data_IF_049444287885
#
_entry.id   IF_049444287885
#
_cell.length_a   1.000
_cell.length_b   1.000
_cell.length_c   1.000
_cell.angle_alpha   90.00
_cell.angle_beta   90.00
_cell.angle_gamma   90.00
#
_symmetry.space_group_name_H-M   'P 1'
#
loop_
_entity.id
_entity.type
_entity.pdbx_description
1 polymer ?
#
# COMPACT_ATOMS: atom_id res chain seq x y z
N UNK A 1 -7.85 -25.58 19.67
CA UNK A 1 -7.03 -25.24 18.73
C UNK A 1 -5.56 -24.29 18.27
N UNK A 2 -4.52 -24.86 17.70
CA UNK A 2 -3.23 -24.24 17.79
C UNK A 2 -3.50 -23.02 16.98
N UNK A 3 -2.83 -22.04 17.38
CA UNK A 3 -2.56 -20.80 16.48
C UNK A 3 -2.32 -20.66 14.72
N UNK A 4 -1.90 -21.75 15.04
CA UNK A 4 -0.73 -22.64 13.51
C UNK A 4 -1.82 -22.79 12.56
N UNK A 5 -2.57 -23.36 13.06
CA UNK A 5 -3.63 -23.96 12.19
C UNK A 5 -5.32 -23.12 11.55
N UNK A 6 -5.27 -21.84 12.27
CA UNK A 6 -6.19 -21.00 11.85
C UNK A 6 -5.67 -20.14 10.82
N UNK A 7 -4.38 -19.74 10.82
CA UNK A 7 -3.47 -19.23 10.03
C UNK A 7 -3.74 -20.30 9.16
N UNK A 8 -2.91 -21.41 8.65
CA UNK A 8 -2.83 -22.22 7.22
C UNK A 8 -4.31 -22.56 7.08
N UNK A 9 -4.95 -22.90 7.91
CA UNK A 9 -6.28 -22.68 7.27
C UNK A 9 -6.90 -21.70 6.49
N UNK A 10 -6.94 -20.67 6.69
CA UNK A 10 -6.77 -19.30 6.05
C UNK A 10 -5.81 -19.00 4.61
N UNK A 11 -4.87 -19.64 4.64
CA UNK A 11 -3.85 -19.22 3.65
C UNK A 11 -4.58 -20.51 2.19
N UNK A 12 -4.78 -21.50 2.88
CA UNK A 12 -5.10 -22.45 1.95
C UNK A 12 -6.56 -22.79 1.65
N UNK A 13 -7.26 -22.11 2.12
CA UNK A 13 -8.94 -22.01 1.87
C UNK A 13 -9.14 -20.35 0.86
N UNK A 14 -8.88 -19.38 1.72
CA UNK A 14 -9.22 -17.93 1.30
C UNK A 14 -8.03 -16.90 0.15
N UNK A 15 -6.95 -17.22 1.40
CA UNK A 15 -5.80 -16.64 0.20
C UNK A 15 -6.17 -15.98 -1.14
N UNK A 16 -5.61 -15.48 -1.37
CA UNK A 16 -5.59 -15.23 -3.13
C UNK A 16 -3.74 -15.71 -3.65
N UNK A 17 -3.90 -16.45 -4.38
CA UNK A 17 -2.95 -17.55 -4.80
C UNK A 17 -2.10 -17.24 -6.00
N UNK A 18 -1.95 -18.11 -7.06
CA UNK A 18 -1.05 -18.16 -8.21
C UNK A 18 -2.26 -17.36 -9.23
N UNK A 19 -1.81 -16.75 -10.15
CA UNK A 19 -0.91 -16.83 -10.33
C UNK A 19 0.02 -15.71 -10.41
N UNK A 20 -0.31 -14.67 -8.93
CA UNK A 20 0.54 -13.54 -8.38
C UNK A 20 1.43 -14.26 -7.07
N UNK A 21 3.06 -13.75 -7.66
CA UNK A 21 4.29 -13.83 -7.16
C UNK A 21 4.33 -12.22 -6.60
N UNK A 22 4.80 -12.26 -5.44
CA UNK A 22 5.99 -11.33 -5.35
C UNK A 22 7.46 -11.33 -5.47
N UNK A 23 7.70 -10.12 -5.76
CA UNK A 23 9.13 -10.03 -6.33
C UNK A 23 9.94 -8.75 -5.32
N UNK A 24 10.45 -9.42 -4.58
CA UNK A 24 11.62 -8.25 -3.73
C UNK A 24 12.82 -8.67 -3.78
N UNK A 25 13.87 -7.70 -3.55
CA UNK A 25 14.92 -7.91 -3.54
C UNK A 25 15.51 -8.59 -2.04
N UNK A 26 15.08 -8.50 -1.81
CA UNK A 26 15.17 -9.56 0.08
C UNK A 26 13.69 -9.91 0.85
N UNK A 27 14.06 -11.65 1.17
CA UNK A 27 13.03 -11.68 2.39
C UNK A 27 13.58 -11.98 3.98
N UNK A 28 14.36 -10.71 4.06
CA UNK A 28 13.93 -11.01 5.60
C UNK A 28 13.04 -10.77 6.20
N UNK A 29 13.06 -11.63 7.74
CA UNK A 29 12.14 -11.14 8.77
C UNK A 29 11.91 -9.76 8.88
N UNK A 30 10.66 -9.33 8.83
CA UNK A 30 10.15 -7.81 9.36
C UNK A 30 9.47 -7.66 10.32
N UNK A 31 8.66 -6.46 10.87
CA UNK A 31 7.86 -6.24 11.67
C UNK A 31 6.44 -5.81 11.71
N UNK A 32 6.54 -5.31 10.26
CA UNK A 32 5.88 -4.87 9.30
C UNK A 32 5.47 -4.93 8.29
N UNK A 33 4.19 -4.75 7.46
CA UNK A 33 4.63 -4.49 6.14
C UNK A 33 3.01 -3.58 5.82
N UNK A 34 3.50 -2.56 4.72
CA UNK A 34 2.69 -1.53 4.26
C UNK A 34 2.36 -2.22 2.87
N UNK A 35 0.52 -2.45 2.59
CA UNK A 35 0.54 -2.66 1.40
C UNK A 35 0.12 -1.71 1.13
N UNK A 36 0.40 -1.95 -0.42
CA UNK A 36 -0.39 -0.34 -1.09
C UNK A 36 -0.78 -0.87 -2.86
N UNK A 37 -1.81 -1.03 -2.85
CA UNK A 37 -2.75 -1.26 -4.05
C UNK A 37 -2.76 0.15 -4.96
N UNK A 38 -2.46 0.03 -6.36
CA UNK A 38 -1.94 0.83 -7.42
C UNK A 38 -2.78 0.77 -8.73
N UNK A 39 -3.44 1.08 -9.01
CA UNK A 39 -4.16 1.29 -10.56
C UNK A 39 -3.60 2.42 -11.39
N UNK A 40 -2.80 2.65 -12.20
CA UNK A 40 -2.84 3.60 -13.01
C UNK A 40 -2.25 4.95 -12.30
N UNK A 41 -1.74 4.56 -11.10
CA UNK A 41 -1.38 5.82 -10.01
C UNK A 41 0.33 6.06 -10.15
N UNK A 42 1.01 6.02 -11.27
CA UNK A 42 2.43 6.24 -11.05
C UNK A 42 2.84 6.71 -10.60
N UNK A 43 2.57 8.55 -10.72
CA UNK A 43 3.39 9.62 -10.07
C UNK A 43 2.67 9.97 -8.41
N UNK A 44 1.66 9.06 -8.07
CA UNK A 44 0.95 9.43 -6.75
C UNK A 44 2.31 8.61 -5.69
N UNK A 45 1.81 7.31 -6.47
CA UNK A 45 2.42 5.84 -5.82
C UNK A 45 3.97 6.53 -5.73
N UNK A 46 4.83 6.70 -6.29
CA UNK A 46 6.13 7.20 -5.56
C UNK A 46 6.15 8.35 -4.76
N UNK A 47 4.90 9.42 -4.63
CA UNK A 47 5.28 10.49 -4.16
C UNK A 47 4.82 9.80 -2.60
N UNK A 48 3.76 8.51 -2.23
CA UNK A 48 3.58 8.12 -0.75
C UNK A 48 4.85 7.39 -1.04
N UNK A 49 5.22 6.59 -1.96
CA UNK A 49 6.72 5.47 -1.46
C UNK A 49 7.94 6.41 -0.84
N UNK A 50 8.33 7.99 -1.71
CA UNK A 50 8.91 8.90 -0.87
C UNK A 50 8.19 9.64 0.67
N UNK A 51 6.95 9.61 1.04
CA UNK A 51 6.57 9.77 2.15
C UNK A 51 7.29 8.78 3.16
N UNK A 52 6.63 7.54 2.76
CA UNK A 52 7.09 6.33 3.88
C UNK A 52 8.74 6.64 3.78
N UNK A 53 9.57 6.69 2.89
CA UNK A 53 10.61 6.62 2.89
C UNK A 53 11.69 7.32 4.20
N UNK A 54 10.78 8.45 4.29
CA UNK A 54 11.10 10.16 5.21
C UNK A 54 10.77 9.12 6.80
N UNK A 55 10.77 8.21 6.85
CA UNK A 55 10.54 7.65 8.24
C UNK A 55 11.70 7.24 8.69
N UNK A 56 12.22 7.28 10.03
CA UNK A 56 13.34 6.97 10.78
C UNK A 56 13.46 5.52 10.22
N UNK A 57 15.25 5.77 9.72
CA UNK A 57 15.82 4.30 9.27
C UNK A 57 15.83 2.89 9.89
N UNK A 58 15.68 3.09 11.49
CA UNK A 58 15.52 2.53 12.34
C UNK A 58 14.42 1.60 12.11
N UNK A 59 13.01 2.22 11.80
CA UNK A 59 11.86 1.65 11.25
C UNK A 59 11.72 1.04 9.95
N UNK A 60 12.65 1.70 9.01
CA UNK A 60 12.41 0.88 7.44
C UNK A 60 12.99 -0.20 7.41
N UNK A 61 14.72 -0.57 8.27
CA UNK A 61 14.52 -1.71 7.93
C UNK A 61 13.77 -2.87 8.48
N UNK A 62 12.62 -2.73 9.21
CA UNK A 62 11.82 -3.62 9.96
C UNK A 62 10.63 -3.63 9.03
N UNK A 63 10.79 -3.14 7.91
CA UNK A 63 8.94 -2.72 7.56
C UNK A 63 9.57 -3.05 5.74
N UNK A 64 8.85 -3.59 5.58
CA UNK A 64 8.71 -4.00 4.23
C UNK A 64 7.47 -3.21 2.85
N UNK A 65 7.72 -2.41 1.84
CA UNK A 65 6.65 -1.86 1.37
C UNK A 65 6.22 -2.57 0.31
N UNK A 66 4.99 -3.34 -0.05
CA UNK A 66 4.67 -4.48 -0.88
C UNK A 66 3.56 -3.33 -1.50
N UNK A 67 3.73 -3.06 -3.24
CA UNK A 67 2.83 -2.54 -4.08
C UNK A 67 2.36 -3.87 -5.07
N UNK A 68 0.96 -3.45 -5.27
CA UNK A 68 0.35 -4.62 -6.23
C UNK A 68 -0.24 -3.81 -7.38
N UNK A 69 0.39 -3.60 -8.32
CA UNK A 69 0.19 -3.02 -9.61
C UNK A 69 -0.81 -3.70 -10.17
N UNK A 70 -2.13 -3.57 -10.52
CA UNK A 70 -3.33 -3.92 -11.03
C UNK A 70 -4.14 -3.17 -11.66
N UNK A 71 -5.06 -4.02 -12.98
CA UNK A 71 -5.47 -3.48 -13.49
C UNK A 71 -6.73 -4.85 -14.11
N UNK A 72 -7.30 -4.82 -15.11
CA UNK A 72 -8.26 -5.72 -15.34
C UNK A 72 -7.98 -5.70 -17.39
N UNK A 73 -8.31 -6.96 -17.57
CA UNK A 73 -7.86 -6.91 -18.96
C UNK A 73 -9.02 -6.14 -19.76
N UNK A 74 -9.96 -5.64 -19.61
CA UNK A 74 -10.37 -4.46 -20.58
C UNK A 74 -10.32 -3.33 -19.77
N UNK A 75 -9.23 -2.54 -19.32
CA UNK A 75 -8.34 -1.57 -18.83
C UNK A 75 -8.37 -0.17 -19.72
N UNK A 76 -8.63 0.57 -20.20
CA UNK A 76 -7.86 1.55 -20.88
C UNK A 76 -6.33 1.38 -21.16
N UNK A 77 -6.12 1.73 -22.34
CA UNK A 77 -4.63 1.69 -23.06
C UNK A 77 -3.59 2.55 -22.12
N UNK A 78 -4.29 3.31 -21.81
CA UNK A 78 -3.17 4.56 -21.31
C UNK A 78 -3.14 3.73 -19.80
N UNK A 79 -4.34 3.06 -18.96
CA UNK A 79 -3.66 3.04 -17.57
C UNK A 79 -3.04 1.75 -17.69
N UNK A 80 -2.99 1.21 -18.59
CA UNK A 80 -2.18 -0.07 -19.05
C UNK A 80 -1.12 0.31 -19.34
N UNK A 81 -0.56 1.19 -20.09
CA UNK A 81 0.89 1.94 -20.32
C UNK A 81 1.54 2.42 -19.01
N UNK A 82 0.51 3.35 -18.16
CA UNK A 82 0.89 4.01 -17.01
C UNK A 82 1.28 2.51 -15.73
N UNK A 83 0.75 1.72 -15.50
CA UNK A 83 0.84 0.68 -14.78
C UNK A 83 2.42 -0.28 -15.21
N UNK A 84 2.71 -0.54 -16.68
CA UNK A 84 3.72 -1.03 -17.37
C UNK A 84 5.42 -0.55 -16.85
N UNK A 85 4.88 0.85 -17.35
CA UNK A 85 5.89 2.17 -16.41
C UNK A 85 6.11 2.13 -14.85
N UNK A 86 5.08 1.85 -14.31
CA UNK A 86 4.91 1.66 -12.26
C UNK A 86 6.09 -0.03 -12.23
N UNK A 87 5.67 -0.83 -12.94
CA UNK A 87 5.87 -2.04 -13.07
C UNK A 87 7.76 -1.89 -12.91
N UNK A 88 8.12 -1.11 -14.38
CA UNK A 88 9.62 -0.86 -14.60
C UNK A 88 10.52 0.25 -14.05
N UNK A 89 9.65 1.12 -13.27
CA UNK A 89 10.21 2.08 -12.59
C UNK A 89 10.58 1.01 -10.70
N UNK A 90 9.00 -0.05 -10.42
CA UNK A 90 9.40 -0.49 -9.16
C UNK A 90 10.34 -2.01 -9.57
N UNK A 91 10.29 -2.35 -10.14
CA UNK A 91 11.39 -3.50 -10.88
C UNK A 91 12.83 -2.80 -10.67
N UNK A 92 13.49 -1.63 -11.27
CA UNK A 92 14.82 -1.09 -11.27
C UNK A 92 14.85 -0.71 -9.81
N UNK A 93 13.95 -0.27 -8.98
CA UNK A 93 14.24 0.12 -7.68
C UNK A 93 14.53 -0.81 -7.08
N UNK A 94 13.90 -2.69 -6.86
CA UNK A 94 13.97 -3.90 -5.90
C UNK A 94 15.26 -4.24 -6.63
N UNK A 95 16.25 -3.98 -7.69
CA UNK A 95 16.89 -3.89 -8.04
C UNK A 95 18.27 -3.35 -8.10
N UNK A 96 17.76 -2.28 -7.74
CA UNK A 96 18.78 -1.22 -7.21
C UNK A 96 19.84 -0.62 -8.47
N UNK A 97 18.98 -0.73 -9.85
CA UNK A 97 19.14 -0.34 -10.97
C UNK A 97 19.01 1.72 -10.94
N UNK A 98 20.01 1.94 -12.16
CA UNK A 98 18.92 3.53 -12.54
C UNK A 98 18.21 3.44 -13.95
N UNK A 99 16.95 4.08 -13.15
CA UNK A 99 15.95 4.41 -14.07
C UNK A 99 16.06 6.24 -14.24
N UNK A 100 16.13 5.58 -16.24
CA UNK A 100 15.75 7.29 -16.55
C UNK A 100 14.44 7.85 -16.45
N UNK A 101 14.09 8.41 -15.72
CA UNK A 101 12.89 9.67 -15.71
C UNK A 101 13.23 10.91 -16.62
N UNK A 102 12.36 11.14 -17.55
CA UNK A 102 11.96 12.29 -18.20
C UNK A 102 12.35 13.94 -17.14
N UNK A 103 13.14 14.72 -18.02
CA UNK A 103 13.47 16.03 -16.92
C UNK A 103 11.98 16.98 -16.81
N UNK A 104 11.56 16.74 -17.81
CA UNK A 104 9.83 17.53 -16.92
C UNK A 104 9.50 17.01 -16.45
N UNK A 105 9.13 15.51 -15.54
CA UNK A 105 8.82 14.67 -14.79
C UNK A 105 9.72 15.13 -13.61
N UNK A 106 9.87 16.36 -13.26
CA UNK A 106 10.65 16.49 -11.88
C UNK A 106 10.11 16.12 -10.65
N UNK A 107 8.84 16.53 -10.20
CA UNK A 107 8.69 15.85 -8.75
C UNK A 107 8.55 14.12 -9.11
N UNK A 108 8.16 13.38 -9.91
CA UNK A 108 8.09 11.85 -10.24
C UNK A 108 10.02 11.49 -9.82
N UNK A 109 10.90 12.51 -10.29
CA UNK A 109 12.56 12.02 -10.34
C UNK A 109 12.82 12.35 -9.23
N UNK A 110 12.30 13.37 -8.41
CA UNK A 110 12.88 13.81 -6.96
C UNK A 110 12.14 12.55 -5.89
N UNK A 111 10.95 12.46 -6.02
CA UNK A 111 10.81 10.95 -5.92
C UNK A 111 11.14 9.77 -5.59
N UNK A 112 11.23 9.13 -6.77
CA UNK A 112 11.86 7.99 -7.24
C UNK A 112 13.32 7.72 -6.71
N UNK A 113 14.33 9.30 -6.62
CA UNK A 113 15.40 9.66 -5.86
C UNK A 113 15.63 9.53 -4.48
N UNK A 114 14.63 9.93 -3.65
CA UNK A 114 14.16 9.94 -2.59
C UNK A 114 14.03 8.03 -2.03
N UNK A 115 13.15 7.76 -2.73
CA UNK A 115 13.02 6.15 -2.65
C UNK A 115 14.35 5.14 -2.66
N UNK A 116 14.74 5.10 -3.96
CA UNK A 116 16.08 5.00 -4.25
C UNK A 116 17.38 5.27 -3.60
N UNK A 117 17.50 6.21 -2.82
CA UNK A 117 18.35 6.57 -1.61
C UNK A 117 18.29 6.22 -0.19
N UNK A 118 16.99 5.76 -0.42
CA UNK A 118 16.32 5.25 1.31
C UNK A 118 16.70 3.69 1.33
N UNK A 119 17.03 3.12 2.80
CA UNK A 119 17.05 1.79 2.97
C UNK A 119 15.68 0.97 2.94
N UNK A 120 14.57 1.89 2.54
CA UNK A 120 13.25 1.45 2.55
C UNK A 120 13.62 -0.02 1.58
N UNK A 121 12.79 -1.17 2.20
CA UNK A 121 12.63 -2.44 1.92
C UNK A 121 11.46 -2.58 0.63
N UNK A 122 11.35 -2.77 -0.38
CA UNK A 122 10.39 -2.89 -1.63
C UNK A 122 10.31 -4.00 -1.89
N UNK A 123 9.01 -4.33 -2.30
CA UNK A 123 8.50 -5.53 -3.06
C UNK A 123 7.52 -4.89 -3.93
N UNK A 124 6.89 -5.67 -4.91
CA UNK A 124 5.39 -5.56 -5.83
C UNK A 124 5.36 -6.81 -6.10
N UNK A 125 3.83 -7.08 -6.56
CA UNK A 125 3.46 -7.74 -7.18
C UNK A 125 2.67 -7.06 -8.96
N UNK A 126 3.11 -8.29 -9.58
CA UNK A 126 2.68 -7.82 -10.91
C UNK A 126 1.07 -8.81 -10.55
N UNK A 127 -0.07 -7.55 -10.74
CA UNK A 127 -1.61 -8.40 -11.40
C UNK A 127 -1.82 -7.27 -12.58
N UNK A 128 -1.25 -7.02 -13.63
CA UNK A 128 -1.38 -6.01 -15.13
C UNK A 128 -0.78 -6.91 -15.77
N UNK A 129 0.12 -7.65 -15.94
CA UNK A 129 0.70 -8.11 -17.57
C UNK A 129 -0.42 -9.28 -17.63
N UNK A 130 -0.54 -9.49 -19.12
CA UNK A 130 -1.46 -10.54 -20.09
C UNK A 130 -1.41 -11.99 -18.99
N UNK A 131 -2.64 -12.20 -18.72
CA UNK A 131 -2.55 -13.43 -18.15
C UNK A 131 -2.34 -13.24 -16.05
N UNK A 132 -2.32 -12.09 -15.90
CA UNK A 132 -1.92 -11.58 -14.24
C UNK A 132 -2.77 -10.78 -14.07
N UNK A 133 -3.76 -10.21 -14.90
CA UNK A 133 -4.91 -9.51 -14.89
C UNK A 133 -6.00 -9.82 -13.64
N UNK A 134 -6.52 -8.89 -12.42
CA UNK A 134 -7.59 -9.26 -12.18
C UNK A 134 -8.77 -9.38 -12.91
N UNK A 135 -9.22 -10.76 -12.73
CA UNK A 135 -10.42 -10.88 -13.41
C UNK A 135 -11.79 -10.42 -12.99
N UNK A 136 -12.53 -9.88 -13.93
CA UNK A 136 -13.56 -8.50 -14.02
C UNK A 136 -14.55 -8.87 -12.86
N UNK A 137 -14.92 -10.21 -12.61
CA UNK A 137 -15.82 -10.57 -11.62
C UNK A 137 -15.44 -10.22 -9.91
N UNK A 138 -14.32 -10.16 -9.75
CA UNK A 138 -13.46 -9.39 -8.88
C UNK A 138 -12.67 -8.89 -8.73
N UNK A 139 -12.99 -7.83 -9.81
CA UNK A 139 -11.83 -6.87 -10.01
C UNK A 139 -12.02 -5.63 -8.85
N UNK A 140 -11.21 -4.57 -8.64
CA UNK A 140 -11.23 -3.17 -8.22
C UNK A 140 -10.14 -3.69 -6.99
N UNK A 141 -10.14 -2.54 -6.62
CA UNK A 141 -9.00 -2.16 -5.63
C UNK A 141 -9.08 -3.07 -4.49
N UNK A 142 -10.07 -3.51 -3.17
CA UNK A 142 -10.31 -4.63 -3.03
C UNK A 142 -9.64 -6.20 -3.25
N UNK A 143 -9.83 -6.40 -4.53
CA UNK A 143 -8.64 -7.60 -4.48
C UNK A 143 -7.34 -7.18 -4.53
N UNK A 144 -6.93 -6.22 -5.20
CA UNK A 144 -5.58 -5.62 -5.19
C UNK A 144 -5.06 -5.77 -3.32
N UNK A 145 -5.64 -5.05 -3.20
CA UNK A 145 -5.61 -4.69 -1.77
C UNK A 145 -5.66 -6.65 -0.64
N UNK A 146 -6.19 -7.44 -1.38
CA UNK A 146 -6.21 -8.94 -0.52
C UNK A 146 -5.47 -9.26 -0.87
N UNK A 147 -4.67 -9.38 -2.37
CA UNK A 147 -3.46 -10.14 -2.96
C UNK A 147 -2.17 -9.61 -1.80
N UNK A 148 -2.45 -8.45 -1.91
CA UNK A 148 -1.21 -8.07 -1.31
C UNK A 148 -1.20 -8.22 0.36
N UNK A 149 -2.36 -8.13 1.10
CA UNK A 149 -2.21 -8.35 2.63
C UNK A 149 -2.23 -10.03 2.28
N UNK A 150 -2.60 -10.99 1.42
CA UNK A 150 -2.39 -12.24 1.72
C UNK A 150 -1.19 -12.88 1.48
N UNK A 151 -0.44 -11.73 0.21
CA UNK A 151 1.21 -12.35 0.84
C UNK A 151 1.76 -11.45 1.81
N UNK A 152 1.68 -10.46 2.32
CA UNK A 152 2.17 -9.66 3.68
C UNK A 152 1.80 -10.55 4.51
N UNK A 153 0.92 -11.84 4.68
CA UNK A 153 0.16 -12.37 5.67
C UNK A 153 1.10 -13.41 5.86
N UNK A 154 1.72 -14.03 4.46
CA UNK A 154 2.32 -15.36 4.49
C UNK A 154 4.08 -15.06 4.39
N UNK A 155 4.37 -14.10 4.43
CA UNK A 155 5.86 -13.50 4.89
C UNK A 155 5.55 -12.99 6.45
N UNK A 156 4.90 -12.73 7.18
CA UNK A 156 4.41 -12.60 8.74
C UNK A 156 4.57 -14.13 9.23
N UNK A 157 3.96 -14.85 8.31
CA UNK A 157 3.68 -16.32 8.87
C UNK A 157 4.84 -16.79 9.70
N UNK A 158 5.70 -16.36 8.80
CA UNK A 158 7.65 -16.84 9.05
C UNK A 158 8.28 -16.13 9.66
N UNK A 159 7.75 -14.82 10.20
CA UNK A 159 8.80 -14.52 11.18
C UNK A 159 8.46 -14.49 12.25
N UNK A 160 9.78 -14.48 13.36
CA UNK A 160 9.69 -14.78 14.42
C UNK A 160 9.47 -13.06 15.33
N UNK A 161 9.77 -12.16 14.39
CA UNK A 161 9.98 -10.78 14.78
C UNK A 161 8.10 -10.34 15.61
N UNK A 162 8.13 -9.00 16.73
CA UNK A 162 6.81 -9.08 16.56
C UNK A 162 7.09 -7.43 16.47
N UNK A 163 6.18 -6.14 17.20
CA UNK A 163 4.48 -6.72 16.38
C UNK A 163 4.93 -7.45 14.55
N UNK A 164 3.61 -8.31 14.29
CA UNK A 164 3.25 -8.61 13.33
C UNK A 164 2.18 -7.65 12.56
N UNK A 165 2.40 -6.55 11.81
CA UNK A 165 1.56 -5.65 11.44
C UNK A 165 1.59 -5.53 10.22
N UNK A 166 0.23 -5.74 9.45
CA UNK A 166 0.09 -5.41 8.12
C UNK A 166 -0.66 -4.08 7.81
N UNK A 167 -0.31 -3.01 7.48
CA UNK A 167 -0.73 -1.57 7.16
C UNK A 167 -1.33 -1.30 5.85
N UNK A 168 -2.57 -1.09 5.86
CA UNK A 168 -2.84 -0.93 4.35
C UNK A 168 -3.10 0.92 3.76
N UNK A 169 -2.40 1.10 3.13
CA UNK A 169 -1.96 2.39 2.47
C UNK A 169 -2.40 2.61 1.17
N UNK A 170 -3.49 3.76 0.42
CA UNK A 170 -3.58 3.86 -1.00
C UNK A 170 -2.29 4.64 -1.73
N UNK A 171 -2.36 4.39 -2.65
CA UNK A 171 -1.14 4.91 -3.85
C UNK A 171 -1.31 6.50 -3.55
N UNK A 172 -2.11 7.44 -3.35
CA UNK A 172 -2.07 8.92 -3.46
C UNK A 172 -1.99 9.03 -2.20
N UNK A 173 -1.72 8.52 -1.37
CA UNK A 173 -1.62 8.94 0.58
C UNK A 173 -0.62 9.48 1.27
N UNK A 174 -0.01 10.80 1.60
CA UNK A 174 1.06 10.92 1.83
C UNK A 174 1.06 10.72 3.55
N UNK A 175 2.58 10.13 3.97
CA UNK A 175 2.29 9.63 5.66
C UNK A 175 3.41 10.68 6.06
N UNK A 176 3.42 11.00 7.32
CA UNK A 176 4.37 11.88 8.23
C UNK A 176 5.50 10.65 8.48
N UNK A 177 6.79 11.88 8.87
CA UNK A 177 7.95 11.23 9.09
C UNK A 177 7.52 10.27 10.19
N UNK A 178 6.32 9.85 11.02
CA UNK A 178 6.64 9.44 12.40
C UNK A 178 5.69 8.57 12.21
N UNK A 179 5.07 7.92 11.17
CA UNK A 179 3.48 6.93 10.56
C UNK A 179 4.31 5.85 11.13
N UNK A 180 5.64 4.81 10.80
CA UNK A 180 5.66 3.29 11.22
C UNK A 180 5.81 3.54 12.57
N UNK A 181 6.84 4.78 12.91
CA UNK A 181 6.87 4.23 14.43
C UNK A 181 5.29 4.77 15.43
N UNK A 182 4.85 5.35 15.06
CA UNK A 182 3.37 6.03 15.57
C UNK A 182 2.64 4.68 15.49
N UNK A 183 2.00 4.17 14.11
CA UNK A 183 1.45 2.97 14.20
C UNK A 183 2.19 1.59 15.38
N UNK A 184 3.57 1.38 14.80
CA UNK A 184 4.31 0.45 15.78
C UNK A 184 3.97 0.56 17.58
N UNK A 185 3.63 1.90 17.71
CA UNK A 185 3.80 2.04 19.23
C UNK A 185 2.54 1.45 19.74
N UNK A 186 1.19 2.24 18.86
CA UNK A 186 -0.21 2.28 19.08
C UNK A 186 -0.70 0.62 19.63
N UNK A 187 0.34 -0.23 18.55
CA UNK A 187 -0.04 -1.93 18.64
C UNK A 187 1.07 -2.54 19.54
N UNK A 188 1.54 -2.03 20.08
CA UNK A 188 2.85 -2.42 21.06
C UNK A 188 2.15 -3.55 22.44
N UNK A 189 0.86 -2.34 22.83
CA UNK A 189 0.02 -2.90 24.24
C UNK A 189 -0.14 -4.26 23.42
N UNK A 190 -0.39 -4.48 22.52
CA UNK A 190 -1.32 -6.11 21.95
C UNK A 190 -2.87 -5.97 22.35
N UNK A 191 -2.90 -4.64 23.38
CA UNK A 191 -4.37 -4.40 23.27
C UNK A 191 -5.80 -4.29 21.97
N UNK A 192 -4.80 -3.82 21.02
CA UNK A 192 -5.50 -3.29 19.77
C UNK A 192 -4.96 -4.40 18.52
N UNK A 193 -6.05 -5.04 18.34
CA UNK A 193 -5.98 -6.18 16.95
C UNK A 193 -6.43 -5.32 15.82
N UNK A 194 -6.88 -4.69 15.39
CA UNK A 194 -7.00 -3.37 14.59
C UNK A 194 -7.71 -2.14 14.84
N UNK A 195 -6.71 -1.15 13.96
CA UNK A 195 -7.16 0.22 13.73
C UNK A 195 -7.76 0.99 12.71
N UNK A 196 -7.98 2.22 12.51
CA UNK A 196 -8.01 2.91 11.58
C UNK A 196 -7.18 4.35 11.87
N UNK A 197 -6.41 4.99 11.26
CA UNK A 197 -5.96 6.33 11.24
C UNK A 197 -6.26 7.11 10.80
N UNK A 198 -6.28 8.36 11.60
CA UNK A 198 -6.53 9.77 11.21
C UNK A 198 -6.50 10.45 10.32
N UNK A 199 -7.02 10.82 9.20
CA UNK A 199 -6.20 11.19 7.53
C UNK A 199 -6.89 12.46 7.13
N UNK A 200 -6.58 13.05 6.59
CA UNK A 200 -7.80 14.63 6.08
C UNK A 200 -7.18 14.48 4.41
N UNK A 201 -7.96 15.03 3.45
CA UNK A 201 -8.11 15.00 2.08
C UNK A 201 -6.94 16.10 1.83
N UNK A 202 -5.29 15.84 0.95
CA UNK A 202 -4.60 16.38 0.42
C UNK A 202 -6.05 18.27 -0.27
N UNK A 203 -6.00 19.46 -0.03
CA UNK A 203 -6.35 20.66 -0.42
C UNK A 203 -5.48 21.03 -1.98
N UNK A 204 -6.57 20.82 -2.63
CA UNK A 204 -6.32 21.06 -4.27
C UNK A 204 -6.12 22.96 -4.07
N UNK A 205 -5.05 22.96 -5.45
CA UNK A 205 -4.24 24.40 -5.25
C UNK A 205 -5.64 25.35 -5.86
N UNK A 206 -6.32 24.96 -6.37
CA UNK A 206 -7.60 25.57 -6.54
C UNK A 206 -8.91 26.17 -5.46
N UNK A 207 -9.77 27.05 -5.87
CA UNK A 207 -10.33 27.39 -4.81
C UNK A 207 -12.09 26.56 -4.95
N UNK A 208 -12.04 26.17 -6.22
CA UNK A 208 -13.33 25.07 -6.19
C UNK A 208 -13.01 24.07 -5.46
N UNK A 209 -11.80 23.32 -5.58
CA UNK A 209 -11.52 22.45 -5.28
C UNK A 209 -11.58 22.28 -4.06
N UNK A 210 -10.80 23.17 -3.70
CA UNK A 210 -10.78 23.10 -1.70
C UNK A 210 -12.24 23.42 -1.34
N UNK A 211 -13.22 23.91 -1.82
CA UNK A 211 -14.76 24.00 -1.38
C UNK A 211 -15.21 22.85 -1.61
N UNK A 212 -14.95 22.04 -2.57
CA UNK A 212 -15.64 20.69 -3.01
C UNK A 212 -14.73 19.95 -1.59
N UNK A 213 -13.61 19.53 -0.91
CA UNK A 213 -12.87 19.29 -0.13
C UNK A 213 -13.76 19.27 1.29
N UNK A 214 -13.72 20.42 1.39
CA UNK A 214 -14.31 21.26 2.81
C UNK A 214 -15.86 20.47 2.76
N UNK A 215 -16.24 20.02 1.65
CA UNK A 215 -18.09 19.89 1.95
C UNK A 215 -17.87 18.83 2.09
N UNK A 216 -16.99 17.67 1.47
CA UNK A 216 -16.82 16.64 1.28
C UNK A 216 -16.38 15.74 2.81
N UNK A 217 -15.39 16.42 3.40
CA UNK A 217 -15.24 16.31 4.66
C UNK A 217 -15.92 16.95 5.64
N UNK A 218 -16.94 17.51 5.66
CA UNK A 218 -17.84 18.03 6.86
C UNK A 218 -19.13 16.81 6.08
N UNK A 219 -19.77 16.36 5.16
CA UNK A 219 -20.38 15.28 4.87
C UNK A 219 -19.94 13.90 5.64
N UNK A 220 -18.83 13.31 5.53
CA UNK A 220 -17.94 12.06 5.87
C UNK A 220 -18.18 12.46 7.58
N UNK A 221 -17.92 13.71 8.24
CA UNK A 221 -18.07 13.54 9.62
C UNK A 221 -19.42 13.43 9.87
N UNK A 222 -20.35 14.04 9.25
CA UNK A 222 -21.53 14.09 9.85
C UNK A 222 -22.22 12.95 9.28
N UNK A 223 -21.77 11.84 8.36
CA UNK A 223 -21.82 10.61 8.34
C UNK A 223 -21.62 9.68 9.60
N UNK A 224 -20.11 9.99 9.91
CA UNK A 224 -19.43 8.93 11.34
C UNK A 224 -21.01 9.59 12.19
N UNK A 225 -21.36 10.68 12.66
CA UNK A 225 -21.90 11.22 13.81
C UNK A 225 -23.37 10.59 13.90
N UNK A 226 -23.73 10.60 12.14
CA UNK A 226 -25.09 9.87 12.02
C UNK A 226 -25.12 8.33 12.61
N UNK A 227 -23.92 7.54 11.85
CA UNK A 227 -23.35 5.93 12.38
C UNK A 227 -23.64 6.09 14.24
N UNK A 228 -22.90 7.17 14.42
CA UNK A 228 -22.39 7.03 16.30
C UNK A 228 -24.14 7.12 17.11
N UNK A 229 -25.05 7.89 16.68
CA UNK A 229 -26.18 8.31 16.94
C UNK A 229 -26.89 6.90 16.74
N UNK A 230 -26.99 6.24 15.54
CA UNK A 230 -27.62 4.94 15.65
C UNK A 230 -27.26 3.50 16.57
N UNK A 231 -26.24 4.01 17.39
CA UNK A 231 -25.30 2.98 17.35
C UNK A 231 -24.94 1.75 16.91
N UNK A 232 -24.45 2.44 15.57
CA UNK A 232 -24.09 1.54 14.54
C UNK A 232 -22.79 0.72 14.75
N UNK A 233 -22.43 -0.45 14.40
CA UNK A 233 -21.15 -1.12 14.72
C UNK A 233 -20.05 -0.83 13.87
N UNK A 234 -20.46 0.20 12.73
CA UNK A 234 -19.30 0.71 11.81
C UNK A 234 -19.03 2.15 11.88
N UNK A 235 -19.39 2.29 13.24
CA UNK A 235 -19.14 4.34 13.38
C UNK A 235 -18.22 4.27 13.84
#
# INVERSE_FOLDING_TARGET
MKKDSLFENYLNRYAAGLPWRLQAADSRACEQIVVIPAYAERDSLFCTLASVAANPEAMLVKTMVLCVVNNRAASPAEDKENNAQTLAMLNALVRRQSFDIPKADGKLREAWQAVAASPLRLGFIDATSPGLEIPDRAGGVGMARKIGMDAALRLLATSEQKPRLILSLDADTLVRPDYLSGVRSAFASGRAQAGILDYEHQMPPDLAGQTAICRYEIFLRYWVLGLQFACSPYA
#
